data_IF_488946122615
#
_entry.id   IF_488946122615
#
_cell.length_a   1.000
_cell.length_b   1.000
_cell.length_c   1.000
_cell.angle_alpha   90.00
_cell.angle_beta   90.00
_cell.angle_gamma   90.00
#
_symmetry.space_group_name_H-M   'P 1'
#
loop_
_entity.id
_entity.type
_entity.pdbx_description
1 polymer ?
#
# COMPACT_ATOMS: atom_id res chain seq x y z
N UNK A 1 6.45 -11.36 -20.89
CA UNK A 1 7.26 -11.36 -20.13
C UNK A 1 7.92 -11.99 -18.83
N UNK A 2 8.88 -12.35 -18.57
CA UNK A 2 9.05 -12.45 -16.83
C UNK A 2 8.49 -11.44 -15.80
N UNK A 3 8.78 -10.63 -16.46
CA UNK A 3 8.19 -9.03 -15.44
C UNK A 3 6.87 -9.13 -15.09
N UNK A 4 5.99 -9.22 -16.38
CA UNK A 4 4.28 -9.57 -15.99
C UNK A 4 3.92 -10.08 -15.44
N UNK A 5 4.78 -11.24 -15.34
CA UNK A 5 4.03 -12.56 -14.69
C UNK A 5 4.46 -12.76 -13.30
N UNK A 6 5.49 -11.72 -12.79
CA UNK A 6 5.81 -11.34 -11.54
C UNK A 6 4.93 -10.33 -10.81
N UNK A 7 4.78 -9.08 -11.64
CA UNK A 7 4.14 -8.53 -11.37
C UNK A 7 2.66 -8.70 -10.66
N UNK A 8 1.98 -9.56 -11.75
CA UNK A 8 0.62 -10.50 -11.79
C UNK A 8 0.82 -11.28 -10.20
N UNK A 9 1.62 -11.81 -10.14
CA UNK A 9 2.32 -13.03 -8.75
C UNK A 9 2.39 -12.20 -7.59
N UNK A 10 2.65 -10.58 -7.34
CA UNK A 10 2.98 -9.73 -6.56
C UNK A 10 1.81 -9.14 -6.32
N UNK A 11 0.77 -8.45 -7.26
CA UNK A 11 -0.59 -8.46 -7.32
C UNK A 11 -1.27 -9.19 -6.40
N UNK A 12 -1.12 -10.14 -6.79
CA UNK A 12 -2.43 -11.12 -6.33
C UNK A 12 -1.83 -11.75 -4.92
N UNK A 13 -0.70 -11.66 -4.53
CA UNK A 13 -0.42 -12.07 -2.84
C UNK A 13 -1.12 -11.14 -2.02
N UNK A 14 -0.87 -9.71 -2.54
CA UNK A 14 -1.48 -8.40 -2.12
C UNK A 14 -3.06 -8.10 -1.76
N UNK A 15 -3.41 -8.95 -2.91
CA UNK A 15 -5.20 -9.46 -3.05
C UNK A 15 -5.50 -9.98 -2.27
N UNK A 16 -4.43 -11.05 -1.93
CA UNK A 16 -5.07 -12.16 -1.01
C UNK A 16 -4.97 -11.38 0.72
N UNK A 17 -3.52 -11.05 1.08
CA UNK A 17 -3.38 -9.85 2.07
C UNK A 17 -5.09 -9.54 2.48
N UNK A 18 -5.44 -8.37 1.58
CA UNK A 18 -6.59 -7.43 1.84
C UNK A 18 -7.61 -8.46 2.22
N UNK A 19 -7.83 -9.88 1.40
CA UNK A 19 -8.81 -10.52 1.41
C UNK A 19 -9.23 -11.01 2.68
N UNK A 20 -7.85 -11.31 2.97
CA UNK A 20 -7.38 -11.85 4.29
C UNK A 20 -7.85 -10.68 5.62
N UNK A 21 -7.86 -10.17 5.62
CA UNK A 21 -7.76 -8.94 6.43
C UNK A 21 -9.52 -8.32 6.58
N UNK A 22 -10.15 -8.42 5.63
CA UNK A 22 -11.83 -8.32 5.69
C UNK A 22 -12.53 -9.60 5.99
N UNK A 23 -11.82 -10.97 6.05
CA UNK A 23 -12.86 -12.04 6.60
C UNK A 23 -12.45 -12.28 8.33
N UNK A 24 -13.22 -11.08 8.99
CA UNK A 24 -12.66 -11.10 10.48
C UNK A 24 -11.16 -11.03 10.58
N UNK A 25 -10.06 -11.44 9.70
CA UNK A 25 -9.08 -11.54 10.11
C UNK A 25 -8.30 -13.01 10.05
N UNK A 26 -8.30 -13.73 9.22
CA UNK A 26 -8.00 -14.60 8.70
C UNK A 26 -6.36 -14.32 9.36
N UNK A 27 -5.88 -14.99 10.50
CA UNK A 27 -4.38 -14.31 11.33
C UNK A 27 -3.48 -15.19 10.30
N UNK A 28 -4.07 -16.47 10.17
CA UNK A 28 -2.78 -17.85 9.63
C UNK A 28 -2.80 -17.08 8.30
N UNK A 29 -3.85 -16.67 7.68
CA UNK A 29 -3.51 -16.77 6.21
C UNK A 29 -2.71 -15.49 5.40
N UNK A 30 -2.79 -14.40 7.01
CA UNK A 30 -2.06 -13.28 6.92
C UNK A 30 -0.52 -13.57 7.40
N UNK A 31 -0.53 -14.25 8.27
CA UNK A 31 1.25 -14.60 9.03
C UNK A 31 1.83 -15.22 7.85
N UNK A 32 0.74 -16.09 7.16
CA UNK A 32 2.10 -16.69 6.01
C UNK A 32 2.19 -15.96 4.27
N UNK A 33 1.77 -14.56 4.48
CA UNK A 33 1.98 -13.86 3.46
C UNK A 33 3.05 -12.92 3.93
N UNK A 34 3.08 -12.69 5.03
CA UNK A 34 4.24 -11.46 5.61
C UNK A 34 5.18 -12.21 6.73
N UNK A 35 6.52 -11.22 6.15
CA UNK A 35 7.66 -12.10 7.12
C UNK A 35 7.53 -11.44 8.50
N UNK A 36 8.33 -12.48 9.13
CA UNK A 36 8.21 -12.48 10.75
C UNK A 36 8.49 -11.07 11.14
N UNK A 37 9.56 -10.34 10.40
CA UNK A 37 9.86 -8.47 11.18
C UNK A 37 9.13 -7.92 9.51
N UNK A 38 8.07 -7.64 9.79
CA UNK A 38 7.95 -6.23 8.85
C UNK A 38 8.31 -5.11 9.07
N UNK A 39 8.61 -4.75 8.56
CA UNK A 39 9.78 -3.30 8.57
C UNK A 39 8.37 -2.01 8.26
N UNK A 40 8.00 -1.09 9.09
CA UNK A 40 6.97 -0.23 8.90
C UNK A 40 7.38 0.59 8.96
N UNK A 41 6.81 1.90 7.61
CA UNK A 41 7.03 3.40 7.89
C UNK A 41 5.20 3.89 7.27
N UNK A 42 5.47 4.91 8.91
CA UNK A 42 4.20 5.62 8.44
C UNK A 42 4.36 7.52 8.35
N UNK A 43 3.39 7.97 7.23
CA UNK A 43 3.43 9.16 6.89
C UNK A 43 1.97 9.34 7.05
N UNK A 44 1.68 10.59 7.70
CA UNK A 44 0.02 11.03 8.25
C UNK A 44 -0.17 11.50 9.60
N UNK A 45 -1.39 11.76 9.92
CA UNK A 45 -2.06 11.83 11.31
C UNK A 45 -1.59 11.00 12.14
N UNK A 46 -0.75 11.32 13.22
CA UNK A 46 -0.24 10.51 14.17
C UNK A 46 -1.37 9.28 14.95
N UNK A 47 -2.62 9.89 14.65
CA UNK A 47 -3.67 8.75 14.80
C UNK A 47 -4.38 7.46 13.96
N UNK A 48 -3.91 7.66 12.93
CA UNK A 48 -4.56 7.25 11.45
C UNK A 48 -3.40 5.74 10.80
N UNK A 49 -2.57 5.01 12.39
CA UNK A 49 -2.15 4.29 11.89
C UNK A 49 -2.63 2.48 11.89
N UNK A 50 -3.39 2.82 11.06
CA UNK A 50 -4.64 1.95 11.03
C UNK A 50 -4.49 0.38 10.41
N UNK A 51 -3.22 0.24 10.16
CA UNK A 51 -3.05 -0.71 8.89
C UNK A 51 -1.88 -1.62 9.92
N UNK A 52 -1.23 -0.85 10.81
CA UNK A 52 -0.33 -1.11 11.50
C UNK A 52 -1.23 -2.34 13.04
N UNK A 53 -1.80 -1.60 13.64
CA UNK A 53 -2.47 -1.82 14.32
C UNK A 53 -4.00 -3.09 13.89
N UNK A 54 -4.05 -3.07 12.64
CA UNK A 54 -4.46 -4.24 12.37
C UNK A 54 -3.47 -5.44 12.48
N UNK A 55 -2.27 -5.22 11.86
CA UNK A 55 -1.89 -6.48 11.68
C UNK A 55 -1.38 -6.83 12.76
N UNK A 56 -1.31 -6.37 14.03
CA UNK A 56 -0.87 -6.42 15.35
C UNK A 56 -2.01 -7.02 16.33
N UNK A 57 -2.74 -6.79 15.93
CA UNK A 57 -4.26 -7.31 16.65
C UNK A 57 -4.52 -5.93 17.92
N UNK A 58 -4.15 -4.72 17.40
CA UNK A 58 -4.39 -3.69 18.01
C UNK A 58 -5.51 -2.64 18.05
N UNK A 59 -6.28 -3.62 16.79
CA UNK A 59 -7.17 -2.74 16.20
C UNK A 59 -8.73 -2.96 17.07
N UNK A 60 -9.02 -1.99 17.39
CA UNK A 60 -10.52 -1.94 17.50
C UNK A 60 -11.57 -2.43 16.90
N UNK A 61 -12.91 -2.77 16.68
CA UNK A 61 -13.43 -3.21 16.07
C UNK A 61 -14.26 -2.38 14.92
N UNK A 62 -14.53 -1.11 15.42
CA UNK A 62 -14.67 0.29 15.25
C UNK A 62 -13.66 1.05 13.63
N UNK A 63 -12.55 0.32 13.86
CA UNK A 63 -11.20 0.81 12.80
C UNK A 63 -11.96 0.52 11.90
N UNK A 64 -10.83 1.17 10.57
CA UNK A 64 -11.48 1.54 9.21
C UNK A 64 -11.13 0.22 8.14
N UNK A 65 -12.25 -0.11 7.33
CA UNK A 65 -11.98 -1.38 6.84
C UNK A 65 -11.63 -0.96 5.21
N UNK A 66 -10.43 -1.02 5.14
CA UNK A 66 -9.07 -1.12 3.99
C UNK A 66 -9.99 -1.84 2.95
N UNK A 67 -10.87 -1.33 2.15
CA UNK A 67 -11.56 -1.70 0.93
C UNK A 67 -10.15 -1.13 -0.32
N UNK A 68 -9.71 -1.69 -0.92
CA UNK A 68 -8.66 -1.50 -2.11
C UNK A 68 -9.86 -0.86 -3.15
N UNK A 69 -9.19 0.32 -4.15
CA UNK A 69 -9.91 0.91 -4.84
C UNK A 69 -8.87 0.31 -6.05
N UNK A 70 -7.76 0.74 -6.01
CA UNK A 70 -6.36 0.37 -7.04
C UNK A 70 -5.60 -0.67 -6.79
N UNK A 71 -5.11 -1.74 -6.93
CA UNK A 71 -4.17 -2.48 -6.66
C UNK A 71 -3.00 -2.66 -7.91
N UNK A 72 -1.64 -2.12 -7.81
CA UNK A 72 -0.61 -2.02 -9.03
C UNK A 72 0.31 -2.38 -8.36
N UNK A 73 0.91 -3.40 -9.26
CA UNK A 73 2.07 -3.80 -9.04
C UNK A 73 3.29 -2.75 -10.31
N UNK A 74 4.43 -2.19 -9.18
CA UNK A 74 5.40 -1.39 -10.30
C UNK A 74 6.80 -1.91 -10.03
N UNK A 75 7.17 -2.82 -10.76
CA UNK A 75 8.73 -3.23 -11.41
C UNK A 75 7.90 -4.64 -10.51
N UNK A 76 9.72 -5.17 -9.88
CA UNK A 76 9.66 -6.29 -9.58
C UNK A 76 9.53 -6.81 -8.31
N UNK A 77 9.27 -5.24 -7.70
CA UNK A 77 9.05 -6.23 -5.76
C UNK A 77 7.63 -5.22 -5.20
N UNK A 78 7.33 -4.21 -5.55
CA UNK A 78 6.53 -2.62 -4.80
C UNK A 78 5.04 -3.46 -5.88
N UNK A 79 4.09 -3.32 -4.39
CA UNK A 79 2.68 -3.22 -5.18
C UNK A 79 2.34 -1.89 -4.35
N UNK A 80 1.76 -0.77 -4.89
CA UNK A 80 1.09 0.02 -4.85
C UNK A 80 -0.52 -0.01 -4.41
N UNK A 81 -1.30 0.42 -3.11
CA UNK A 81 -2.95 0.19 -2.87
C UNK A 81 -3.32 1.21 -2.60
N UNK A 82 -4.26 1.59 -3.07
CA UNK A 82 -4.97 2.91 -2.96
C UNK A 82 -6.41 2.74 -2.70
N UNK A 83 -6.90 3.26 -2.02
CA UNK A 83 -8.12 3.75 -1.10
C UNK A 83 -8.73 4.40 -0.23
N UNK A 84 -10.16 4.43 0.08
CA UNK A 84 -10.46 5.44 0.86
C UNK A 84 -11.51 4.91 1.66
N UNK A 85 -11.67 5.20 3.06
CA UNK A 85 -12.85 5.25 3.49
C UNK A 85 -13.46 6.04 3.95
N UNK A 86 -14.51 6.01 3.30
CA UNK A 86 -15.75 6.92 3.22
C UNK A 86 -15.48 8.15 3.09
N UNK A 87 -15.81 9.54 3.39
CA UNK A 87 -15.58 10.64 3.25
C UNK A 87 -14.34 10.80 4.08
N UNK A 88 -13.95 10.28 5.19
CA UNK A 88 -13.37 10.14 6.17
C UNK A 88 -11.71 10.78 5.99
N UNK A 89 -10.86 9.30 5.26
CA UNK A 89 -9.61 9.26 4.99
C UNK A 89 -9.41 8.78 3.35
N UNK A 90 -8.70 9.63 2.86
CA UNK A 90 -7.21 8.87 1.69
C UNK A 90 -6.55 7.93 2.11
N UNK A 91 -5.94 6.50 1.85
CA UNK A 91 -4.63 6.49 1.83
C UNK A 91 -4.67 5.39 0.64
N UNK A 92 -2.46 4.91 1.06
CA UNK A 92 -2.22 4.42 0.03
C UNK A 92 -0.90 3.81 1.29
N UNK A 93 -1.33 2.47 0.52
CA UNK A 93 0.20 1.53 0.61
C UNK A 93 1.18 0.97 -0.22
N UNK A 94 2.25 1.09 0.03
CA UNK A 94 3.18 0.71 -0.94
C UNK A 94 3.70 -0.63 0.01
N UNK A 95 4.26 -1.80 -0.98
CA UNK A 95 4.32 -2.62 -0.08
C UNK A 95 5.19 -3.42 -0.74
N UNK A 96 6.33 -3.93 -0.29
CA UNK A 96 7.36 -4.50 -0.54
C UNK A 96 7.46 -6.06 -0.36
N UNK A 97 7.66 -6.60 -1.66
CA UNK A 97 7.88 -8.25 -1.52
C UNK A 97 9.47 -8.74 -2.05
N UNK A 98 9.56 -9.65 -1.37
CA UNK A 98 11.09 -10.23 -1.41
C UNK A 98 10.38 -12.03 -1.90
N UNK A 99 10.70 -12.72 -2.79
CA UNK A 99 10.56 -13.99 -3.36
C UNK A 99 9.05 -14.67 -2.52
N UNK A 100 8.33 -13.37 -3.32
CA UNK A 100 6.21 -13.96 -2.45
C UNK A 100 6.11 -13.35 -0.86
N UNK A 101 6.96 -12.89 -0.30
CA UNK A 101 6.96 -12.85 1.04
C UNK A 101 6.40 -11.00 1.18
N UNK A 102 5.82 -10.48 1.89
CA UNK A 102 5.40 -9.45 2.18
C UNK A 102 6.91 -8.70 3.56
N UNK A 103 7.42 -8.02 2.81
CA UNK A 103 8.65 -7.35 3.73
C UNK A 103 8.52 -6.15 4.19
N UNK A 104 8.02 -5.56 3.60
CA UNK A 104 7.71 -4.15 4.06
C UNK A 104 6.51 -2.96 3.54
N UNK A 105 6.44 -2.58 4.81
CA UNK A 105 5.08 -1.63 4.12
C UNK A 105 5.44 -0.48 4.60
N UNK A 106 5.25 1.06 3.56
CA UNK A 106 4.99 2.39 3.61
C UNK A 106 3.59 2.58 3.51
N UNK A 107 2.79 3.67 4.90
CA UNK A 107 1.39 4.40 4.83
C UNK A 107 1.68 5.05 4.79
N UNK A 108 0.43 5.86 3.76
CA UNK A 108 0.48 7.32 3.59
C UNK A 108 -1.22 7.31 3.91
N UNK A 109 -1.53 8.30 4.90
CA UNK A 109 -2.17 8.62 5.38
C UNK A 109 -2.67 10.47 4.88
N UNK A 110 -4.23 10.79 3.99
CA UNK A 110 -4.68 11.97 4.11
C UNK A 110 -3.39 12.81 2.79
N UNK A 111 -2.27 12.06 2.36
CA UNK A 111 -1.13 12.43 1.37
C UNK A 111 -1.33 12.41 -0.28
N UNK A 112 -0.73 12.96 -0.92
CA UNK A 112 -1.29 12.63 -2.86
C UNK A 112 0.27 12.02 -2.60
N UNK A 113 0.09 10.68 -3.34
CA UNK A 113 1.61 10.29 -3.74
C UNK A 113 1.85 10.34 -5.10
N UNK A 114 3.06 10.56 -5.61
CA UNK A 114 3.59 10.26 -7.09
C UNK A 114 4.52 9.20 -6.87
N UNK A 115 4.66 7.91 -8.09
CA UNK A 115 6.10 6.96 -7.56
C UNK A 115 6.50 7.58 -9.23
N UNK A 116 7.64 7.77 -8.39
CA UNK A 116 8.99 7.87 -10.26
C UNK A 116 10.01 6.77 -9.56
N UNK A 117 9.91 6.26 -10.86
CA UNK A 117 11.29 5.55 -11.20
C UNK A 117 13.22 6.27 -11.44
N UNK A 118 13.48 6.56 -10.90
CA UNK A 118 15.10 7.20 -11.03
C UNK A 118 16.16 6.17 -11.84
N UNK A 119 16.01 6.86 -13.45
CA UNK A 119 16.91 6.18 -14.42
C UNK A 119 18.36 6.51 -13.60
N UNK A 120 19.39 6.09 -13.42
CA UNK A 120 20.79 6.01 -12.92
C UNK A 120 21.42 6.84 -13.88
N UNK A 121 21.46 6.08 -15.11
CA UNK A 121 22.21 6.38 -16.06
C UNK A 121 21.99 7.84 -16.68
N UNK A 122 20.90 8.22 -17.10
CA UNK A 122 20.32 9.93 -17.37
C UNK A 122 20.18 11.05 -16.27
N UNK A 123 19.40 10.34 -15.24
CA UNK A 123 19.12 11.43 -13.88
C UNK A 123 17.34 11.42 -14.60
N UNK A 124 17.13 11.07 -15.14
CA UNK A 124 15.44 11.01 -16.00
C UNK A 124 14.97 10.37 -14.59
N UNK A 125 13.34 11.00 -14.54
CA UNK A 125 12.46 10.46 -13.73
C UNK A 125 11.25 9.94 -14.71
N UNK A 126 11.28 8.67 -14.40
CA UNK A 126 9.23 8.10 -15.14
C UNK A 126 8.45 7.70 -13.98
N UNK A 127 7.15 8.71 -13.97
CA UNK A 127 6.37 8.63 -13.55
C UNK A 127 5.52 7.18 -13.60
N UNK A 128 5.68 6.54 -13.07
CA UNK A 128 4.91 5.10 -12.92
C UNK A 128 3.74 5.03 -12.30
N UNK A 129 3.53 5.92 -11.48
CA UNK A 129 1.98 6.12 -10.50
C UNK A 129 1.95 7.31 -9.89
N UNK A 130 0.64 7.67 -10.08
CA UNK A 130 0.46 8.60 -9.22
C UNK A 130 -1.49 8.60 -8.27
N UNK A 131 -1.40 9.11 -7.56
CA UNK A 131 -2.78 9.21 -6.80
C UNK A 131 -3.73 9.57 -7.85
N UNK A 132 -4.74 9.58 -7.77
CA UNK A 132 -6.30 9.84 -8.21
C UNK A 132 -6.98 10.79 -7.77
N UNK A 133 -7.22 11.62 -7.83
CA UNK A 133 -8.07 13.09 -6.58
C UNK A 133 -8.99 12.34 -6.95
N UNK A 134 -9.78 12.63 -5.42
CA UNK A 134 -11.63 12.59 -6.14
C UNK A 134 -12.00 13.65 -6.08
N UNK A 135 -12.65 13.68 -7.52
CA UNK A 135 -13.54 15.44 -7.88
C UNK A 135 -13.77 15.72 -6.88
N UNK A 136 -14.81 15.11 -5.79
CA UNK A 136 -15.54 15.51 -4.79
C UNK A 136 -15.23 16.20 -3.11
N UNK A 137 -13.77 15.86 -3.82
CA UNK A 137 -12.86 16.35 -2.04
C UNK A 137 -12.52 17.27 -2.67
N UNK A 138 -12.89 18.88 -2.36
CA UNK A 138 -12.15 19.98 -2.46
C UNK A 138 -11.39 19.88 -1.22
N UNK A 139 -10.11 19.12 -1.24
CA UNK A 139 -9.04 19.04 -0.40
C UNK A 139 -7.45 18.91 -0.79
N UNK A 140 -7.23 20.12 -0.84
CA UNK A 140 -5.29 20.14 -1.02
C UNK A 140 -4.73 18.93 -0.09
N UNK A 141 -4.09 18.00 -0.56
CA UNK A 141 -3.36 16.96 0.22
C UNK A 141 -1.89 17.59 -0.16
N UNK A 142 -1.02 17.28 1.25
CA UNK A 142 0.37 17.45 1.18
C UNK A 142 0.61 16.45 -0.43
N UNK A 143 1.59 16.48 -1.12
CA UNK A 143 2.43 15.92 -2.52
C UNK A 143 3.46 15.47 -2.11
N UNK A 144 3.79 13.90 -2.31
CA UNK A 144 4.75 13.30 -2.08
C UNK A 144 5.52 12.04 -3.20
N UNK A 145 6.82 12.30 -3.12
CA UNK A 145 7.05 11.81 -4.50
C UNK A 145 8.53 10.59 -3.66
N UNK A 146 7.70 9.54 -4.20
CA UNK A 146 8.08 8.14 -3.79
C UNK A 146 9.31 7.71 -4.85
N UNK A 147 10.39 8.13 -4.64
CA UNK A 147 11.68 7.43 -5.99
C UNK A 147 12.21 5.98 -5.23
N UNK A 148 11.63 4.57 -6.65
CA UNK A 148 11.76 3.32 -6.13
C UNK A 148 12.84 2.79 -6.85
#
# INVERSE_FOLDING_TARGET
SPALDLESRNSNIVKALYKALTAHGDTEAIARLLASHLEWHYHGPPDCQYMMRKLTGQSRDMEIRFKPRTIMAVGDQRVIVEGWNGPKAYWVHVWTLKDGIITQLREYFNTWLAVIVVVPEDQNAILLWQSEPRKSLNCSLPNLVLAI
#
